data_IF_594301514286
#
_entry.id   IF_594301514286
#
_cell.length_a   1.000
_cell.length_b   1.000
_cell.length_c   1.000
_cell.angle_alpha   90.00
_cell.angle_beta   90.00
_cell.angle_gamma   90.00
#
_symmetry.space_group_name_H-M   'P 1'
#
loop_
_entity.id
_entity.type
_entity.pdbx_description
1 polymer ?
#
# COMPACT_ATOMS: atom_id res chain seq x y z
N UNK A 1 26.36 -17.45 -57.41
CA UNK A 1 26.94 -18.87 -57.70
C UNK A 1 26.61 -19.44 -56.53
N UNK A 2 26.01 -21.02 -56.82
CA UNK A 2 25.87 -21.95 -55.52
C UNK A 2 26.93 -22.10 -54.53
N UNK A 3 26.71 -22.58 -53.81
CA UNK A 3 27.34 -23.88 -52.60
C UNK A 3 25.81 -24.08 -51.41
N UNK A 4 25.05 -24.91 -51.99
CA UNK A 4 25.07 -26.64 -51.60
C UNK A 4 24.88 -26.66 -50.17
N UNK A 5 23.60 -27.47 -50.10
CA UNK A 5 22.93 -27.74 -48.90
C UNK A 5 23.76 -28.94 -47.63
N UNK A 6 22.94 -29.18 -46.59
CA UNK A 6 23.79 -30.13 -45.65
C UNK A 6 21.96 -30.33 -45.15
N UNK A 7 22.07 -31.53 -45.90
CA UNK A 7 20.96 -32.43 -45.06
C UNK A 7 21.53 -33.23 -44.22
N UNK A 8 20.79 -33.36 -42.89
CA UNK A 8 21.15 -34.52 -42.12
C UNK A 8 19.56 -35.06 -41.41
N UNK A 9 19.54 -36.31 -41.85
CA UNK A 9 18.28 -36.73 -41.65
C UNK A 9 18.76 -37.90 -40.54
N UNK A 10 17.21 -37.91 -39.44
CA UNK A 10 17.01 -38.81 -38.60
C UNK A 10 18.06 -39.32 -37.28
N UNK A 11 17.44 -39.34 -36.31
CA UNK A 11 17.50 -40.07 -35.27
C UNK A 11 16.05 -40.29 -34.52
N UNK A 12 15.46 -41.26 -34.81
CA UNK A 12 13.87 -41.29 -33.84
C UNK A 12 14.25 -42.01 -32.62
N UNK A 13 14.09 -41.04 -31.50
CA UNK A 13 13.68 -41.80 -30.33
C UNK A 13 12.28 -42.30 -29.61
N UNK A 14 12.24 -43.61 -29.91
CA UNK A 14 11.21 -44.53 -29.64
C UNK A 14 11.29 -44.69 -27.67
N UNK A 15 10.29 -44.69 -27.38
CA UNK A 15 9.32 -45.45 -26.38
C UNK A 15 9.77 -45.74 -24.92
N UNK A 16 9.59 -45.34 -23.89
CA UNK A 16 9.48 -46.29 -22.71
C UNK A 16 8.35 -45.91 -21.90
N UNK A 17 7.22 -46.31 -21.78
CA UNK A 17 5.85 -46.56 -21.26
C UNK A 17 6.64 -47.76 -19.84
N UNK A 18 6.68 -46.89 -18.68
CA UNK A 18 7.01 -47.37 -17.39
C UNK A 18 6.07 -47.19 -16.51
N UNK A 19 4.41 -47.68 -15.94
CA UNK A 19 3.61 -47.50 -14.89
C UNK A 19 4.27 -47.82 -13.73
N UNK A 20 4.08 -47.14 -12.78
CA UNK A 20 3.63 -47.58 -11.48
C UNK A 20 2.54 -46.58 -11.19
N UNK A 21 1.05 -47.56 -10.52
CA UNK A 21 0.87 -47.38 -9.48
C UNK A 21 0.57 -46.72 -8.39
N UNK A 22 -0.28 -45.76 -8.80
CA UNK A 22 -0.67 -44.69 -7.22
C UNK A 22 -1.10 -45.81 -6.50
N UNK A 23 -0.90 -45.50 -5.22
CA UNK A 23 -1.48 -46.55 -3.88
C UNK A 23 -1.99 -45.47 -3.10
N UNK A 24 -3.67 -45.48 -3.18
CA UNK A 24 -4.64 -44.73 -2.53
C UNK A 24 -4.39 -44.75 -0.79
N UNK A 25 -4.18 -44.04 0.05
CA UNK A 25 -4.71 -44.07 1.16
C UNK A 25 -5.45 -42.93 2.14
N UNK A 26 -7.05 -43.59 1.89
CA UNK A 26 -7.80 -42.68 2.77
C UNK A 26 -6.92 -42.39 4.02
N UNK A 27 -6.88 -41.00 4.15
CA UNK A 27 -6.67 -40.77 5.56
C UNK A 27 -7.68 -40.47 6.51
N UNK A 28 -8.28 -41.75 7.33
CA UNK A 28 -9.59 -41.61 8.52
C UNK A 28 -9.62 -40.12 9.12
N UNK A 29 -10.90 -40.05 8.65
CA UNK A 29 -11.19 -38.60 9.95
C UNK A 29 -11.21 -39.00 11.45
N UNK A 30 -10.18 -37.95 11.93
CA UNK A 30 -10.11 -37.88 13.28
C UNK A 30 -11.15 -37.06 13.67
N UNK A 31 -12.11 -37.69 15.01
CA UNK A 31 -13.15 -36.84 15.78
C UNK A 31 -12.77 -36.24 16.78
N UNK A 32 -13.22 -35.04 17.33
CA UNK A 32 -13.40 -33.87 17.73
C UNK A 32 -13.51 -34.65 19.42
N UNK A 33 -12.13 -34.46 20.20
CA UNK A 33 -12.30 -34.24 21.92
C UNK A 33 -13.06 -32.51 21.97
N UNK A 34 -14.04 -32.54 22.64
CA UNK A 34 -14.73 -31.58 23.86
C UNK A 34 -13.53 -30.77 24.32
N UNK A 35 -13.99 -29.45 24.84
CA UNK A 35 -13.62 -28.47 25.25
C UNK A 35 -13.26 -29.10 26.84
N UNK A 36 -12.67 -28.44 27.35
CA UNK A 36 -12.75 -28.41 28.72
C UNK A 36 -13.29 -26.69 28.99
N UNK A 37 -14.46 -26.70 29.42
CA UNK A 37 -15.02 -25.76 30.25
C UNK A 37 -14.06 -25.12 31.55
N UNK A 38 -13.25 -24.37 31.47
CA UNK A 38 -12.90 -23.66 32.64
C UNK A 38 -13.06 -22.46 32.89
N UNK A 39 -14.63 -22.12 34.04
CA UNK A 39 -15.05 -20.75 34.36
C UNK A 39 -13.82 -20.13 35.01
N UNK A 40 -12.81 -19.27 34.67
CA UNK A 40 -12.60 -18.58 35.59
C UNK A 40 -13.09 -17.27 35.66
N UNK A 41 -13.99 -17.27 37.33
CA UNK A 41 -14.15 -16.34 37.76
C UNK A 41 -13.50 -15.08 38.48
N UNK A 42 -13.32 -14.19 37.27
CA UNK A 42 -12.59 -13.37 37.59
C UNK A 42 -13.18 -12.03 37.90
N UNK A 43 -12.85 -12.11 39.45
CA UNK A 43 -12.83 -11.48 40.59
C UNK A 43 -13.02 -9.90 39.99
N UNK A 44 -14.22 -9.29 40.22
CA UNK A 44 -14.62 -7.83 40.23
C UNK A 44 -13.53 -6.87 41.01
N UNK A 45 -12.41 -6.37 40.21
CA UNK A 45 -11.73 -5.54 41.50
C UNK A 45 -12.59 -3.77 40.81
N UNK A 46 -13.03 -3.86 42.03
CA UNK A 46 -13.66 -2.03 42.24
C UNK A 46 -12.83 -1.02 41.53
N UNK A 47 -13.46 0.00 40.86
CA UNK A 47 -12.44 1.09 40.21
C UNK A 47 -12.17 2.06 41.25
N UNK A 48 -11.16 2.23 41.48
CA UNK A 48 -10.74 3.19 41.65
C UNK A 48 -10.95 4.39 41.57
N UNK A 49 -11.41 5.50 42.41
CA UNK A 49 -12.00 6.93 42.14
C UNK A 49 -11.66 7.95 41.17
N UNK A 50 -11.74 8.21 40.21
CA UNK A 50 -11.29 8.85 39.17
C UNK A 50 -11.13 10.71 39.75
N UNK A 51 -9.77 11.09 39.83
CA UNK A 51 -9.85 12.28 40.15
C UNK A 51 -10.34 13.60 39.59
N UNK A 52 -11.11 13.94 39.70
CA UNK A 52 -12.01 15.56 39.23
C UNK A 52 -10.79 16.32 38.06
N UNK A 53 -11.16 16.71 36.91
CA UNK A 53 -10.49 17.57 36.51
C UNK A 53 -10.54 19.27 37.14
N UNK A 54 -9.71 19.77 36.49
CA UNK A 54 -9.17 21.19 37.05
C UNK A 54 -9.85 22.27 36.27
N UNK A 55 -10.64 23.08 36.91
CA UNK A 55 -11.22 23.92 36.06
C UNK A 55 -10.01 24.84 35.36
N UNK A 56 -10.00 25.13 34.07
CA UNK A 56 -9.47 26.03 33.03
C UNK A 56 -9.37 26.78 33.51
N UNK A 57 -8.04 27.67 34.18
CA UNK A 57 -8.16 29.38 33.87
C UNK A 57 -7.74 30.34 32.47
N UNK A 58 -9.20 30.34 32.32
CA UNK A 58 -9.33 31.39 31.47
C UNK A 58 -8.64 32.66 31.14
N UNK A 59 -7.41 32.58 30.59
CA UNK A 59 -6.56 33.84 30.47
C UNK A 59 -7.13 34.81 29.45
N UNK A 60 -7.90 35.77 29.83
CA UNK A 60 -8.39 36.87 29.10
C UNK A 60 -6.63 37.44 28.71
N UNK A 61 -6.67 38.19 27.63
CA UNK A 61 -5.35 38.91 27.03
C UNK A 61 -5.83 39.49 25.89
N UNK A 62 -6.23 41.02 26.21
CA UNK A 62 -6.57 42.03 25.48
C UNK A 62 -6.01 42.22 24.15
N UNK A 63 -7.17 42.36 22.82
CA UNK A 63 -6.60 42.62 21.86
C UNK A 63 -5.76 43.96 21.89
N UNK A 64 -4.57 44.41 20.80
CA UNK A 64 -4.05 45.44 20.34
C UNK A 64 -4.30 45.88 18.96
N UNK A 65 -4.11 46.93 18.47
CA UNK A 65 -4.39 47.19 17.10
C UNK A 65 -4.14 47.01 15.65
N UNK A 66 -4.98 47.24 14.86
CA UNK A 66 -4.85 46.79 13.24
C UNK A 66 -4.15 48.16 12.88
N UNK A 67 -2.61 48.01 12.72
CA UNK A 67 -2.67 48.84 10.97
C UNK A 67 -1.48 48.51 10.69
N UNK A 68 -0.86 47.46 9.85
CA UNK A 68 -0.04 47.59 8.57
C UNK A 68 -0.26 47.19 7.40
N UNK A 69 -0.30 47.71 6.56
CA UNK A 69 -0.37 46.91 4.98
C UNK A 69 -0.01 46.11 4.90
N UNK A 70 0.19 44.77 4.70
CA UNK A 70 1.13 44.25 3.43
C UNK A 70 0.47 43.71 2.58
N UNK A 71 0.03 43.78 1.26
CA UNK A 71 -0.02 42.74 -0.19
C UNK A 71 -0.74 41.55 -0.16
N UNK A 72 -1.71 41.80 -0.78
CA UNK A 72 -2.13 39.79 -0.83
C UNK A 72 -1.17 39.53 -1.70
N UNK A 73 -0.22 38.51 -1.45
CA UNK A 73 0.38 36.92 -1.81
C UNK A 73 -0.82 36.12 -1.67
N UNK A 74 -1.61 36.40 -2.44
CA UNK A 74 -2.58 34.79 -2.01
C UNK A 74 -2.12 33.46 -2.62
N UNK A 75 -0.95 33.14 -1.18
CA UNK A 75 -0.81 31.47 -1.77
C UNK A 75 -0.46 31.43 -0.33
N UNK A 76 -1.22 31.24 1.13
CA UNK A 76 -1.41 30.41 1.75
C UNK A 76 -2.13 28.88 1.64
N UNK A 77 -1.23 27.87 1.38
CA UNK A 77 -2.03 26.76 0.77
C UNK A 77 -2.42 26.26 2.70
N UNK A 78 -3.26 26.34 2.73
CA UNK A 78 -4.13 26.00 4.44
C UNK A 78 -3.38 24.36 4.42
N UNK A 79 -2.48 24.42 5.65
CA UNK A 79 -2.63 22.68 6.02
C UNK A 79 -3.72 21.77 6.46
N UNK A 80 -4.50 21.67 5.54
CA UNK A 80 -5.65 20.49 5.95
C UNK A 80 -5.31 19.57 6.38
N UNK A 81 -5.78 19.73 7.82
CA UNK A 81 -5.31 18.48 8.57
C UNK A 81 -6.76 17.47 8.96
N UNK A 82 -6.54 16.36 8.57
CA UNK A 82 -8.00 15.59 8.66
C UNK A 82 -7.85 15.01 10.02
N UNK A 83 -8.90 14.61 10.48
CA UNK A 83 -9.35 13.91 11.79
C UNK A 83 -9.09 12.26 11.33
N UNK A 84 -8.93 11.55 10.33
CA UNK A 84 -9.08 10.10 10.16
C UNK A 84 -8.33 9.98 8.53
N UNK A 85 -7.78 9.23 8.03
CA UNK A 85 -7.28 8.80 6.28
C UNK A 85 -8.75 8.53 5.78
N UNK A 86 -9.73 8.20 6.15
CA UNK A 86 -11.29 8.35 5.44
C UNK A 86 -11.87 9.59 5.31
N UNK A 87 -11.62 10.35 6.24
CA UNK A 87 -11.99 11.83 5.81
C UNK A 87 -11.40 12.35 4.94
N UNK A 88 -10.01 11.93 5.14
CA UNK A 88 -8.78 12.77 3.97
C UNK A 88 -9.16 12.46 2.31
N UNK A 89 -9.12 11.06 2.62
CA UNK A 89 -9.75 10.06 1.22
C UNK A 89 -11.08 10.62 0.79
N UNK A 90 -12.19 10.65 1.28
CA UNK A 90 -13.62 11.08 0.85
C UNK A 90 -13.38 12.28 0.45
N UNK A 91 -12.47 13.81 0.98
CA UNK A 91 -12.65 14.57 0.42
C UNK A 91 -12.08 15.16 -1.15
N UNK A 92 -11.43 14.21 -1.25
CA UNK A 92 -10.97 14.20 -2.73
C UNK A 92 -11.80 13.74 -4.21
N UNK A 93 -11.96 14.85 -4.93
CA UNK A 93 -12.59 15.10 -6.16
C UNK A 93 -11.80 14.78 -6.94
N UNK A 94 -12.07 13.54 -8.21
CA UNK A 94 -11.25 12.93 -9.21
C UNK A 94 -11.04 14.13 -10.49
N UNK A 95 -10.03 14.61 -10.31
CA UNK A 95 -10.19 15.80 -11.23
C UNK A 95 -10.17 14.92 -13.41
N UNK A 96 -10.83 15.76 -13.99
CA UNK A 96 -10.51 15.38 -15.45
C UNK A 96 -8.83 15.46 -15.87
N UNK A 97 -8.20 16.13 -15.42
CA UNK A 97 -6.92 16.63 -15.70
C UNK A 97 -5.88 16.07 -14.84
N UNK A 98 -5.91 15.13 -13.93
CA UNK A 98 -5.09 14.85 -12.95
C UNK A 98 -3.34 15.01 -13.65
N UNK A 99 -2.41 15.93 -12.74
CA UNK A 99 -0.76 15.69 -13.12
C UNK A 99 -0.16 14.37 -13.37
N UNK A 100 0.50 13.97 -14.25
CA UNK A 100 0.98 12.94 -14.57
C UNK A 100 1.48 12.00 -13.19
N UNK A 101 2.11 12.42 -12.25
CA UNK A 101 2.74 11.86 -10.84
C UNK A 101 1.44 11.59 -10.31
N UNK A 102 -0.18 12.39 -9.96
CA UNK A 102 -1.09 11.82 -9.57
C UNK A 102 -1.69 10.56 -10.61
N UNK A 103 -1.91 10.73 -11.79
CA UNK A 103 -2.22 10.06 -12.72
C UNK A 103 -1.03 8.42 -12.43
N UNK A 104 -0.28 8.14 -12.27
CA UNK A 104 1.19 7.04 -12.23
C UNK A 104 1.21 6.64 -10.78
N UNK A 105 0.76 7.53 -9.97
CA UNK A 105 0.61 6.82 -8.82
C UNK A 105 -0.77 6.36 -8.33
N UNK A 106 -1.84 7.10 -8.31
CA UNK A 106 -3.08 6.09 -8.32
C UNK A 106 -2.69 4.97 -9.07
N UNK A 107 -2.98 5.01 -10.43
CA UNK A 107 -2.56 3.69 -11.10
C UNK A 107 -1.63 2.67 -10.52
N UNK A 108 -1.00 2.78 -10.04
CA UNK A 108 -0.07 1.95 -8.60
C UNK A 108 -1.12 1.31 -7.64
N UNK A 109 -1.09 2.65 -6.93
CA UNK A 109 -1.82 1.92 -5.81
C UNK A 109 -3.24 1.03 -6.11
N UNK A 110 -3.81 1.58 -7.17
CA UNK A 110 -4.92 0.96 -7.57
C UNK A 110 -4.57 -0.52 -7.77
N UNK A 111 -3.58 -0.99 -8.72
CA UNK A 111 -2.92 -2.24 -9.34
C UNK A 111 -2.56 -2.92 -7.82
N UNK A 112 -1.42 -2.35 -7.20
CA UNK A 112 -1.11 -3.04 -5.83
C UNK A 112 -1.67 -3.57 -4.74
N UNK A 113 -2.90 -2.83 -4.60
CA UNK A 113 -3.70 -2.62 -3.37
C UNK A 113 -5.01 -2.39 -3.62
N UNK A 114 -5.50 -2.33 -4.25
CA UNK A 114 -7.42 -2.56 -4.42
C UNK A 114 -7.44 -3.17 -3.28
N UNK A 115 -9.00 -3.03 -2.51
CA UNK A 115 -9.24 -4.29 -1.90
C UNK A 115 -8.35 -4.27 -0.42
N UNK A 116 -7.39 -3.70 0.01
CA UNK A 116 -6.78 -3.21 1.12
C UNK A 116 -7.39 -2.66 1.63
N UNK A 117 -7.20 -2.42 2.91
CA UNK A 117 -7.14 -1.21 4.01
C UNK A 117 -6.38 0.11 3.45
N UNK A 118 -7.28 1.37 3.57
CA UNK A 118 -6.59 2.38 3.40
C UNK A 118 -5.25 2.99 4.15
N UNK A 119 -5.13 2.34 4.77
CA UNK A 119 -3.57 2.34 5.42
C UNK A 119 -2.59 1.77 4.68
N UNK A 120 -3.10 0.52 4.45
CA UNK A 120 -2.36 -0.72 3.26
C UNK A 120 -2.20 -0.10 2.25
N UNK A 121 -3.29 0.73 1.22
CA UNK A 121 -3.22 1.64 0.11
C UNK A 121 -2.00 2.87 0.18
N UNK A 122 -2.02 3.63 1.34
CA UNK A 122 -1.34 4.91 1.64
C UNK A 122 -0.01 3.76 2.01
N UNK A 123 0.45 2.91 2.63
CA UNK A 123 1.48 2.27 2.86
C UNK A 123 2.59 2.09 1.08
N UNK A 124 2.15 1.71 0.53
CA UNK A 124 2.02 1.26 -0.97
C UNK A 124 2.48 3.27 -1.55
N UNK A 125 1.72 4.13 -1.44
CA UNK A 125 2.28 5.22 -2.47
C UNK A 125 3.18 5.81 -1.41
N UNK A 126 3.22 5.49 0.21
CA UNK A 126 4.59 6.22 0.51
C UNK A 126 5.92 5.08 0.15
N UNK A 127 5.85 4.08 0.17
CA UNK A 127 6.87 3.01 -0.96
C UNK A 127 7.67 3.93 -1.89
N UNK A 128 6.33 4.04 -3.35
CA UNK A 128 6.61 4.94 -3.99
C UNK A 128 7.40 6.31 -4.11
N UNK A 129 7.02 6.99 -2.99
CA UNK A 129 7.25 8.26 -2.93
C UNK A 129 8.80 8.55 -2.30
N UNK A 130 8.78 7.60 -1.19
CA UNK A 130 10.47 6.72 -0.78
C UNK A 130 11.24 6.70 -1.93
N UNK A 131 10.58 6.20 -2.59
CA UNK A 131 11.57 5.69 -4.11
C UNK A 131 12.05 7.01 -4.49
N UNK A 132 11.39 7.54 -5.05
CA UNK A 132 11.23 8.63 -6.04
C UNK A 132 12.15 9.55 -5.66
N UNK A 133 12.37 9.78 -4.19
CA UNK A 133 13.00 10.91 -3.19
C UNK A 133 14.68 10.16 -2.98
N UNK A 134 14.64 9.03 -3.09
CA UNK A 134 15.89 7.94 -2.66
C UNK A 134 17.14 7.61 -4.34
N UNK A 135 17.80 8.39 -3.94
CA UNK A 135 19.02 7.75 -5.02
C UNK A 135 18.96 6.97 -6.01
N UNK A 136 18.64 5.64 -5.03
CA UNK A 136 18.33 4.14 -5.39
C UNK A 136 17.47 3.99 -7.12
N UNK A 137 16.26 4.30 -6.88
CA UNK A 137 15.36 4.09 -7.22
C UNK A 137 15.24 5.11 -9.10
N UNK A 138 14.80 6.24 -8.57
CA UNK A 138 15.07 7.69 -9.43
C UNK A 138 14.69 8.73 -9.12
N UNK A 139 14.29 9.74 -10.26
CA UNK A 139 13.82 10.80 -10.02
C UNK A 139 12.38 11.01 -9.61
N UNK A 140 11.64 10.39 -10.60
CA UNK A 140 10.01 10.97 -10.22
C UNK A 140 8.98 9.99 -9.92
N UNK A 141 8.04 10.16 -9.80
CA UNK A 141 6.83 9.00 -9.52
C UNK A 141 6.44 8.06 -10.91
N UNK A 142 6.78 8.97 -11.67
CA UNK A 142 6.18 7.98 -13.02
C UNK A 142 7.44 7.22 -13.17
N UNK A 143 8.51 7.82 -13.01
CA UNK A 143 9.75 6.64 -13.05
C UNK A 143 9.75 5.40 -12.42
N UNK A 144 9.68 5.67 -11.12
CA UNK A 144 10.20 4.57 -10.27
C UNK A 144 8.78 3.57 -10.91
N UNK A 145 7.66 3.99 -11.09
CA UNK A 145 5.89 2.68 -11.35
C UNK A 145 6.75 2.60 -12.77
N UNK A 146 7.47 3.22 -13.77
CA UNK A 146 7.33 2.36 -15.02
C UNK A 146 8.62 1.96 -15.40
N UNK A 147 9.81 2.18 -14.11
CA UNK A 147 10.80 0.41 -14.31
C UNK A 147 10.69 -0.70 -14.54
N UNK A 148 11.17 -0.75 -15.37
CA UNK A 148 11.04 -2.57 -16.09
C UNK A 148 11.07 -3.18 -14.24
N UNK A 149 9.88 -4.17 -14.41
CA UNK A 149 9.99 -5.38 -13.29
C UNK A 149 10.02 -4.79 -12.20
N UNK A 150 10.02 -3.63 -11.77
CA UNK A 150 9.09 -2.88 -10.21
C UNK A 150 8.17 -3.62 -9.95
N UNK A 151 6.97 -3.29 -10.85
CA UNK A 151 5.36 -3.67 -10.74
C UNK A 151 4.91 -4.34 -11.92
N UNK A 152 3.75 -5.51 -11.39
CA UNK A 152 3.91 -6.69 -12.56
C UNK A 152 3.02 -6.06 -13.60
N UNK A 153 2.12 -5.19 -13.01
CA UNK A 153 1.26 -4.54 -14.19
C UNK A 153 1.88 -3.47 -15.27
N UNK A 154 2.80 -3.62 -15.52
CA UNK A 154 3.56 -2.45 -16.13
C UNK A 154 4.33 -3.10 -17.20
N UNK A 155 3.91 -2.64 -18.51
CA UNK A 155 3.96 -3.45 -20.06
C UNK A 155 4.82 -2.88 -20.68
N UNK A 156 5.91 -2.58 -21.45
CA UNK A 156 6.84 -1.70 -22.02
C UNK A 156 6.60 -0.49 -21.49
N UNK A 157 7.06 -0.20 -20.51
CA UNK A 157 7.04 1.30 -19.43
C UNK A 157 5.46 1.86 -19.47
N UNK A 158 4.27 1.32 -19.63
CA UNK A 158 3.37 1.84 -19.72
C UNK A 158 2.44 0.84 -18.34
N UNK A 159 1.97 2.15 -18.02
CA UNK A 159 0.41 1.91 -16.93
C UNK A 159 -0.51 1.55 -17.55
N UNK A 160 -1.16 0.69 -17.48
CA UNK A 160 -2.67 -0.06 -18.00
C UNK A 160 -3.73 0.53 -17.18
N UNK A 161 -4.83 1.26 -18.56
CA UNK A 161 -5.99 1.72 -17.47
C UNK A 161 -6.49 1.32 -16.73
N UNK A 162 -6.91 1.73 -15.53
CA UNK A 162 -7.91 1.14 -14.26
C UNK A 162 -9.11 1.81 -14.77
N UNK A 163 -10.12 0.42 -14.69
CA UNK A 163 -11.58 1.08 -14.82
C UNK A 163 -12.44 2.14 -13.33
N UNK A 164 -13.18 2.73 -14.08
CA UNK A 164 -14.22 3.66 -13.60
C UNK A 164 -14.59 2.61 -12.82
N UNK A 165 -14.85 2.95 -11.49
CA UNK A 165 -15.34 2.52 -10.37
C UNK A 165 -15.01 2.67 -9.17
N UNK A 166 -15.14 2.42 -7.53
CA UNK A 166 -15.16 3.11 -6.81
C UNK A 166 -13.65 2.55 -6.03
N UNK A 167 -13.09 1.52 -6.18
CA UNK A 167 -11.27 0.81 -6.12
C UNK A 167 -10.96 2.47 -6.59
N UNK A 168 -10.80 2.44 -7.89
CA UNK A 168 -10.31 3.90 -8.52
C UNK A 168 -10.29 4.96 -8.08
N UNK A 169 -12.02 5.46 -7.50
CA UNK A 169 -11.73 6.40 -6.99
C UNK A 169 -11.08 6.52 -5.41
N UNK A 170 -11.30 5.56 -5.08
CA UNK A 170 -10.21 5.54 -3.41
C UNK A 170 -8.87 5.30 -4.51
N UNK A 171 -8.19 5.06 -4.93
CA UNK A 171 -6.62 5.28 -4.96
C UNK A 171 -6.32 6.57 -5.68
N UNK A 172 -7.29 6.97 -6.50
CA UNK A 172 -7.02 8.58 -6.59
C UNK A 172 -7.02 9.33 -5.43
N UNK A 173 -8.16 9.51 -4.67
CA UNK A 173 -7.88 9.87 -3.91
C UNK A 173 -6.84 9.64 -2.45
N UNK A 174 -6.44 8.45 -2.41
CA UNK A 174 -5.18 7.90 -1.27
C UNK A 174 -3.71 8.56 -2.30
N UNK A 175 -3.84 8.63 -3.87
CA UNK A 175 -2.65 9.00 -4.33
C UNK A 175 -2.47 10.89 -3.85
N UNK A 176 -4.21 11.64 -3.79
CA UNK A 176 -3.61 12.72 -3.54
C UNK A 176 -3.39 12.60 -2.34
N UNK A 177 -3.75 12.26 -1.17
CA UNK A 177 -3.61 12.42 0.27
C UNK A 177 -1.61 12.08 0.36
N UNK A 178 -1.13 11.23 0.30
CA UNK A 178 -0.18 11.20 -0.07
C UNK A 178 0.63 12.11 -0.94
N UNK A 179 0.47 12.20 -2.29
CA UNK A 179 1.06 13.55 -2.51
C UNK A 179 1.50 15.12 -1.94
N UNK A 180 0.14 15.49 -1.02
CA UNK A 180 0.41 16.13 -0.63
C UNK A 180 0.86 15.97 1.26
N UNK A 181 1.86 14.89 1.65
CA UNK A 181 2.11 14.33 2.75
C UNK A 181 0.91 14.83 3.87
N UNK A 182 -0.40 14.59 3.59
CA UNK A 182 -1.46 14.65 4.49
C UNK A 182 -1.63 13.86 5.07
N UNK A 183 -0.54 12.82 5.94
CA UNK A 183 -0.97 11.50 6.75
C UNK A 183 0.45 10.79 7.16
N UNK A 184 0.42 10.36 8.39
CA UNK A 184 1.39 9.55 8.89
C UNK A 184 1.54 7.62 8.27
N UNK A 185 2.48 7.44 7.95
CA UNK A 185 2.18 5.81 7.53
C UNK A 185 3.22 5.17 8.58
N UNK A 186 2.99 3.93 9.01
CA UNK A 186 3.34 2.89 10.21
C UNK A 186 4.62 2.35 9.22
N UNK A 187 4.60 2.48 7.49
CA UNK A 187 5.58 1.95 6.52
C UNK A 187 6.17 2.87 6.23
N UNK A 188 6.60 3.86 6.68
CA UNK A 188 7.21 5.82 6.25
C UNK A 188 8.31 5.46 6.14
N UNK A 189 9.27 4.82 6.66
CA UNK A 189 10.31 4.34 5.92
C UNK A 189 10.76 2.93 4.97
N UNK A 190 9.42 2.52 4.29
CA UNK A 190 9.70 1.16 3.25
C UNK A 190 10.35 2.23 2.30
N UNK A 191 11.28 1.04 1.58
CA UNK A 191 11.36 0.54 0.30
C UNK A 191 10.72 0.09 -0.41
N UNK A 192 10.24 -1.36 0.19
CA UNK A 192 10.28 -2.38 -0.39
C UNK A 192 8.61 -3.23 0.22
N UNK A 193 8.20 -3.22 -0.60
CA UNK A 193 6.96 -4.72 -0.13
C UNK A 193 6.59 -5.92 -0.37
N UNK A 194 5.99 -6.69 0.13
CA UNK A 194 5.83 -8.48 -0.32
C UNK A 194 4.40 -8.23 -0.02
N UNK A 195 3.38 -9.48 -1.11
CA UNK A 195 2.02 -9.79 -0.11
C UNK A 195 2.65 -10.66 1.22
N UNK A 196 2.08 -10.88 2.28
CA UNK A 196 2.51 -11.98 3.07
C UNK A 196 2.32 -13.28 2.81
N UNK A 197 1.62 -13.66 1.70
CA UNK A 197 1.59 -15.15 1.17
C UNK A 197 2.87 -15.68 0.54
N UNK A 198 3.92 -14.62 0.55
CA UNK A 198 4.93 -14.75 -0.34
C UNK A 198 6.93 -14.83 0.47
N UNK A 199 7.29 -15.42 0.21
CA UNK A 199 8.38 -15.55 1.15
C UNK A 199 9.02 -13.70 0.73
N UNK A 200 9.47 -13.57 2.34
CA UNK A 200 10.50 -11.93 2.41
C UNK A 200 11.26 -12.04 2.12
N UNK A 201 11.50 -11.18 1.68
CA UNK A 201 13.47 -10.86 1.61
C UNK A 201 14.44 -10.96 2.78
N UNK A 202 15.86 -10.99 2.94
CA UNK A 202 16.42 -10.78 3.92
C UNK A 202 16.71 -9.34 4.00
N UNK A 203 15.38 -8.53 4.26
CA UNK A 203 15.62 -7.48 4.91
C UNK A 203 15.00 -7.15 6.30
N UNK A 204 14.87 -5.52 6.96
CA UNK A 204 14.15 -5.33 8.22
C UNK A 204 13.14 -5.42 8.23
N UNK A 205 12.21 -5.85 8.40
CA UNK A 205 11.16 -5.54 8.49
C UNK A 205 9.98 -4.46 9.73
N UNK A 206 9.72 -3.58 8.39
CA UNK A 206 9.27 -1.70 9.01
C UNK A 206 7.70 -2.03 9.58
N UNK A 207 6.69 -2.38 8.73
CA UNK A 207 5.64 -2.84 8.82
C UNK A 207 4.74 -4.04 8.45
N UNK A 208 3.69 -4.19 8.76
CA UNK A 208 2.83 -5.12 8.36
C UNK A 208 1.40 -5.16 8.10
N UNK A 209 0.68 -4.36 7.25
CA UNK A 209 -0.84 -4.00 7.10
C UNK A 209 -1.72 -4.60 5.98
N UNK A 210 -2.49 -4.79 6.44
CA UNK A 210 -3.11 -5.54 5.43
C UNK A 210 -2.62 -6.71 5.06
N UNK A 211 -2.60 -7.36 3.39
CA UNK A 211 -1.78 -8.62 3.17
C UNK A 211 -0.45 -7.97 2.62
N UNK A 212 0.14 -6.88 3.08
CA UNK A 212 1.58 -6.58 2.77
C UNK A 212 2.60 -6.34 3.64
N UNK A 213 3.70 -7.17 3.50
CA UNK A 213 4.78 -7.12 4.56
C UNK A 213 5.73 -6.10 4.10
N UNK A 214 6.07 -4.72 4.92
CA UNK A 214 6.83 -3.44 4.17
C UNK A 214 8.17 -3.50 4.78
N UNK A 215 9.55 -3.04 4.10
CA UNK A 215 10.72 -3.42 4.16
C UNK A 215 11.80 -2.36 4.18
N UNK A 216 12.91 -2.28 4.57
CA UNK A 216 14.19 -1.39 4.92
C UNK A 216 15.36 -2.04 4.51
#
# INVERSE_FOLDING_TARGET
>A
MSFASRVATFAALSLSLVGMIAQSSAGLAAESPTLPTTASVNQLAAPAPVPAPIPAIVATTTPLPADASATPSDDVEEEVAYPTLAAAVADQSVPSNAGDDLRCLAGAIYFESRGEPLAGQLAVAEVILNRSQSRRFGGSVCDVITQRGQFSFVRGGKIPTAPVNNDWRTAVAVAKVALKNAWESNASEALYFNARHVGGPSRVKVAAIGNHIFYR
#
